data_IF_076475263411
#
_entry.id   IF_076475263411
#
_cell.length_a   1.000
_cell.length_b   1.000
_cell.length_c   1.000
_cell.angle_alpha   90.00
_cell.angle_beta   90.00
_cell.angle_gamma   90.00
#
_symmetry.space_group_name_H-M   'P 1'
#
loop_
_entity.id
_entity.type
_entity.pdbx_description
1 polymer ?
#
# COMPACT_ATOMS: atom_id res chain seq x y z
N UNK A 1 16.38 39.19 -43.60
CA UNK A 1 16.48 37.64 -42.63
C UNK A 1 16.46 37.86 -41.03
N UNK A 2 15.63 38.41 -40.47
CA UNK A 2 15.62 38.82 -38.77
C UNK A 2 14.50 38.16 -38.12
N UNK A 3 13.12 37.65 -38.90
CA UNK A 3 12.17 37.24 -38.17
C UNK A 3 11.83 35.77 -37.57
N UNK A 4 13.11 34.75 -37.94
CA UNK A 4 13.06 33.44 -37.45
C UNK A 4 13.47 33.56 -36.49
N UNK A 5 14.66 34.09 -35.93
CA UNK A 5 15.36 33.60 -34.80
C UNK A 5 14.15 34.20 -33.42
N UNK A 6 13.28 35.13 -33.67
CA UNK A 6 12.77 35.80 -32.40
C UNK A 6 11.64 34.81 -32.58
N UNK A 7 10.76 34.10 -33.66
CA UNK A 7 10.00 32.20 -33.51
C UNK A 7 10.33 32.00 -32.37
N UNK A 8 11.50 31.64 -32.21
CA UNK A 8 12.61 30.13 -32.12
C UNK A 8 12.48 30.82 -30.67
N UNK A 9 12.73 31.76 -30.18
CA UNK A 9 13.68 32.49 -28.57
C UNK A 9 11.43 32.25 -28.19
N UNK A 10 10.76 32.68 -28.74
CA UNK A 10 9.25 32.83 -28.38
C UNK A 10 8.83 31.08 -27.93
N UNK A 11 9.19 30.10 -29.35
CA UNK A 11 8.96 28.57 -28.91
C UNK A 11 9.60 28.04 -27.62
N UNK A 12 11.16 28.48 -27.30
CA UNK A 12 11.78 27.68 -26.26
C UNK A 12 11.05 28.37 -25.00
N UNK A 13 10.31 29.28 -24.52
CA UNK A 13 10.07 30.03 -23.72
C UNK A 13 9.12 29.25 -22.83
N UNK A 14 8.18 28.98 -23.79
CA UNK A 14 6.93 28.13 -23.50
C UNK A 14 6.65 26.80 -23.41
N UNK A 15 7.76 26.13 -23.23
CA UNK A 15 8.64 24.58 -22.84
C UNK A 15 8.62 24.91 -21.28
N UNK A 16 9.21 25.90 -20.53
CA UNK A 16 9.79 25.68 -19.00
C UNK A 16 8.13 25.98 -17.91
N UNK A 17 6.96 26.46 -18.47
CA UNK A 17 5.96 26.41 -17.70
C UNK A 17 5.11 25.45 -17.42
N UNK A 18 5.22 24.30 -18.19
CA UNK A 18 4.38 23.05 -18.60
C UNK A 18 4.59 22.08 -16.76
N UNK A 19 5.39 22.03 -15.91
CA UNK A 19 5.62 21.50 -14.93
C UNK A 19 4.85 22.06 -13.38
N UNK A 20 3.67 22.42 -13.44
CA UNK A 20 2.43 22.18 -12.01
C UNK A 20 2.60 20.60 -12.17
N UNK A 21 3.10 20.09 -11.18
CA UNK A 21 2.64 19.05 -10.86
C UNK A 21 1.72 18.98 -9.83
N UNK A 22 0.18 18.54 -10.19
CA UNK A 22 -1.14 19.00 -9.74
C UNK A 22 -0.97 17.81 -8.60
N UNK A 23 0.23 17.78 -7.64
CA UNK A 23 -0.39 17.06 -6.25
C UNK A 23 -1.72 16.83 -6.16
N UNK A 24 -2.47 16.06 -6.69
CA UNK A 24 -3.60 15.62 -6.15
C UNK A 24 -3.89 15.70 -4.54
N UNK A 25 -4.31 16.43 -3.69
CA UNK A 25 -4.63 16.23 -2.17
C UNK A 25 -5.83 15.52 -2.22
N UNK A 26 -5.61 14.09 -2.33
CA UNK A 26 -6.36 12.73 -1.84
C UNK A 26 -6.90 12.78 -0.64
N UNK A 27 -7.99 13.49 -0.14
CA UNK A 27 -8.49 13.53 1.40
C UNK A 27 -8.38 12.05 2.14
N UNK A 28 -7.50 12.42 3.24
CA UNK A 28 -6.67 11.24 3.48
C UNK A 28 -7.85 10.74 4.83
N UNK A 29 -8.34 9.77 4.59
CA UNK A 29 -9.46 8.89 5.45
C UNK A 29 -8.31 7.88 6.57
N UNK A 30 -8.05 8.07 7.55
CA UNK A 30 -7.02 7.79 8.36
C UNK A 30 -8.41 6.91 9.91
N UNK A 31 -7.60 5.67 10.12
CA UNK A 31 -8.06 4.74 11.05
C UNK A 31 -6.92 4.29 11.91
N UNK A 32 -7.30 4.32 13.27
CA UNK A 32 -6.32 3.67 14.19
C UNK A 32 -6.55 2.35 14.37
N UNK A 33 -5.95 1.21 14.96
CA UNK A 33 -6.02 0.24 15.12
C UNK A 33 -7.00 0.24 16.90
N UNK A 34 -6.27 1.60 17.66
CA UNK A 34 -7.32 1.48 18.76
C UNK A 34 -8.51 2.36 18.78
N UNK A 35 -9.03 3.28 17.44
CA UNK A 35 -10.13 3.57 17.88
C UNK A 35 -11.17 3.46 16.78
N UNK A 36 -11.26 1.54 16.33
CA UNK A 36 -11.95 1.23 14.93
C UNK A 36 -13.60 1.56 15.56
N UNK A 37 -14.16 2.25 15.42
CA UNK A 37 -15.44 2.06 15.54
C UNK A 37 -16.58 1.93 14.03
N UNK A 38 -16.26 2.12 12.59
CA UNK A 38 -16.90 2.01 11.71
C UNK A 38 -16.28 1.09 10.77
N UNK A 39 -17.01 0.20 9.72
CA UNK A 39 -17.13 -0.09 8.83
C UNK A 39 -16.28 0.40 7.56
N UNK A 40 -15.65 0.55 6.42
CA UNK A 40 -15.64 1.16 5.50
C UNK A 40 -13.83 0.94 4.81
N UNK A 41 -13.81 1.55 3.68
CA UNK A 41 -12.33 1.99 2.89
C UNK A 41 -11.45 2.78 3.85
N UNK A 42 -10.27 2.83 3.85
CA UNK A 42 -9.93 3.91 4.32
C UNK A 42 -8.35 4.18 3.63
N UNK A 43 -7.64 5.07 3.57
CA UNK A 43 -6.41 5.21 3.02
C UNK A 43 -5.04 5.27 3.92
N UNK A 44 -5.23 5.77 5.32
CA UNK A 44 -4.27 5.20 5.94
C UNK A 44 -4.69 4.32 7.44
N UNK A 45 -3.95 4.04 7.96
CA UNK A 45 -3.90 3.10 8.61
C UNK A 45 -2.85 2.94 10.18
N UNK A 46 -3.60 3.11 11.10
CA UNK A 46 -2.13 3.60 12.21
C UNK A 46 -2.27 1.79 13.09
N UNK A 47 -1.09 1.41 12.69
CA UNK A 47 -0.89 -0.16 13.46
C UNK A 47 -0.99 -0.20 14.74
N UNK A 48 -1.43 -1.39 15.89
CA UNK A 48 -1.23 -1.66 17.16
C UNK A 48 0.49 -1.51 17.55
N UNK A 49 1.27 -0.96 16.29
CA UNK A 49 2.72 -0.72 17.08
C UNK A 49 3.05 0.40 16.88
N UNK A 50 2.15 1.22 16.35
CA UNK A 50 1.85 2.76 15.86
C UNK A 50 2.79 3.25 14.72
N UNK A 51 2.94 1.62 14.03
CA UNK A 51 3.71 2.33 12.48
C UNK A 51 2.07 2.57 11.17
N UNK A 52 2.48 3.41 10.68
CA UNK A 52 1.31 4.57 9.81
C UNK A 52 1.47 3.53 8.64
N UNK A 53 0.57 2.97 7.71
CA UNK A 53 0.45 2.45 6.54
C UNK A 53 -0.31 2.97 5.92
N UNK A 54 -0.13 3.37 4.12
CA UNK A 54 -1.01 4.32 3.90
C UNK A 54 -1.05 3.45 2.08
N UNK A 55 -2.32 3.41 1.57
CA UNK A 55 -2.58 3.27 0.48
C UNK A 55 -1.51 3.18 -0.70
N UNK A 56 -0.87 2.41 -1.36
CA UNK A 56 0.44 2.74 -2.03
C UNK A 56 1.95 1.99 -1.21
N UNK A 57 1.56 1.88 -0.15
CA UNK A 57 2.65 1.46 0.69
C UNK A 57 3.33 -0.59 0.18
N UNK A 58 4.64 -0.50 0.03
CA UNK A 58 5.23 -1.90 -0.08
C UNK A 58 4.88 -3.28 1.14
N UNK A 59 4.61 -3.67 1.13
CA UNK A 59 4.54 -5.09 1.83
C UNK A 59 5.27 -6.31 1.69
N UNK A 60 6.17 -6.92 2.53
CA UNK A 60 7.29 -8.17 1.78
C UNK A 60 6.71 -9.35 2.58
N UNK A 61 6.44 -10.28 1.91
CA UNK A 61 5.80 -11.65 2.15
C UNK A 61 7.01 -12.17 3.04
N UNK A 62 7.03 -12.91 4.50
CA UNK A 62 8.13 -12.92 4.87
C UNK A 62 7.64 -14.45 5.05
N UNK A 63 8.19 -15.40 6.44
CA UNK A 63 8.16 -16.71 6.64
C UNK A 63 6.74 -16.98 6.67
N UNK A 64 6.09 -18.31 6.52
CA UNK A 64 4.73 -18.89 6.69
C UNK A 64 4.30 -19.10 8.37
N UNK A 65 3.45 -18.59 8.94
CA UNK A 65 2.97 -18.98 10.58
C UNK A 65 3.07 -20.58 10.48
N UNK A 66 2.70 -21.24 8.78
CA UNK A 66 2.00 -22.60 9.40
C UNK A 66 3.21 -23.16 8.12
N UNK A 67 3.87 -24.14 8.05
CA UNK A 67 5.17 -24.81 6.95
C UNK A 67 4.82 -24.56 5.71
N UNK A 68 3.43 -24.89 5.45
CA UNK A 68 2.81 -25.19 4.02
C UNK A 68 2.33 -23.49 3.32
N UNK A 69 1.76 -22.57 4.40
CA UNK A 69 0.94 -22.09 4.38
C UNK A 69 0.95 -20.66 5.22
N UNK A 70 0.12 -19.45 4.46
CA UNK A 70 -0.04 -17.83 5.56
C UNK A 70 -1.10 -18.50 6.03
N UNK A 71 -1.32 -17.67 7.25
CA UNK A 71 -3.20 -18.36 8.16
C UNK A 71 -3.51 -16.76 7.70
N UNK A 72 -2.52 -15.69 7.72
CA UNK A 72 -3.48 -14.22 7.66
C UNK A 72 -3.24 -13.63 6.30
N UNK A 73 -2.94 -14.25 5.27
CA UNK A 73 -2.98 -14.24 3.95
C UNK A 73 -3.67 -14.75 2.99
N UNK A 74 -4.39 -14.30 2.35
CA UNK A 74 -6.23 -14.95 1.34
C UNK A 74 -5.64 -14.57 -0.07
N UNK A 75 -5.63 -15.73 -0.96
CA UNK A 75 -5.84 -14.88 -2.22
C UNK A 75 -7.14 -16.20 -3.10
N UNK A 76 -8.03 -15.74 -3.45
CA UNK A 76 -8.77 -16.27 -4.33
C UNK A 76 -9.46 -17.50 -3.41
N UNK A 77 -9.72 -16.94 -1.92
CA UNK A 77 -10.55 -17.80 -1.01
C UNK A 77 -9.92 -18.78 -0.70
N UNK A 78 -8.67 -18.98 -1.02
CA UNK A 78 -7.65 -19.87 -0.26
C UNK A 78 -6.51 -19.00 0.52
N UNK A 79 -6.21 -19.92 1.36
CA UNK A 79 -4.50 -19.76 1.79
C UNK A 79 -3.49 -19.28 1.27
N UNK A 80 -3.14 -18.17 1.14
CA UNK A 80 -1.66 -18.34 0.03
C UNK A 80 -0.73 -19.24 0.84
N UNK A 81 0.08 -20.09 -0.65
CA UNK A 81 0.96 -20.95 -0.07
C UNK A 81 2.56 -20.65 -0.10
N UNK A 82 3.59 -20.98 0.63
CA UNK A 82 4.51 -20.98 1.39
C UNK A 82 5.24 -20.40 -0.26
N UNK A 83 5.37 -20.82 -1.79
CA UNK A 83 5.84 -20.32 -2.17
C UNK A 83 6.20 -19.35 -2.85
N UNK A 84 5.07 -18.07 -2.56
CA UNK A 84 4.83 -16.90 -2.45
C UNK A 84 5.84 -15.97 -1.57
N UNK A 85 6.86 -16.78 -0.72
CA UNK A 85 7.21 -16.60 -0.15
C UNK A 85 8.89 -15.18 -0.33
N UNK A 86 9.23 -14.00 0.34
CA UNK A 86 9.99 -13.00 -0.27
C UNK A 86 9.44 -12.17 -1.78
N UNK A 87 7.97 -12.23 -1.95
CA UNK A 87 7.31 -11.81 -2.99
C UNK A 87 6.88 -9.94 -2.27
N UNK A 88 6.92 -9.54 -3.07
CA UNK A 88 6.24 -7.62 -2.63
C UNK A 88 4.84 -7.63 -3.12
N UNK A 89 4.02 -7.73 -2.06
CA UNK A 89 2.64 -6.90 -2.25
C UNK A 89 2.42 -5.30 -1.91
N UNK A 90 1.36 -4.86 -2.96
CA UNK A 90 1.42 -3.20 -2.85
C UNK A 90 -0.12 -3.02 -2.62
N UNK A 91 0.18 -2.20 -1.51
CA UNK A 91 -1.34 -1.60 -0.54
C UNK A 91 -2.23 -1.30 -1.82
N UNK A 92 -3.24 -1.51 -1.89
CA UNK A 92 -4.37 -1.04 -2.75
C UNK A 92 -5.79 -0.49 -2.10
N UNK A 93 -5.74 -1.38 -0.67
CA UNK A 93 -6.89 -0.79 0.07
C UNK A 93 -6.72 -1.02 1.13
N UNK A 94 -7.33 -0.26 2.21
CA UNK A 94 -7.28 -0.50 3.47
C UNK A 94 -9.07 -0.60 3.80
N UNK A 95 -9.20 -1.90 4.39
CA UNK A 95 -10.48 -2.38 4.50
C UNK A 95 -10.80 -2.27 5.81
N UNK A 96 -11.86 -2.14 6.54
CA UNK A 96 -12.64 -2.18 8.20
C UNK A 96 -13.71 -3.08 7.97
N UNK A 97 -13.97 -4.00 8.35
CA UNK A 97 -15.04 -5.09 8.39
C UNK A 97 -15.23 -5.33 9.60
N UNK A 98 -16.58 -5.75 10.45
CA UNK A 98 -17.09 -6.10 11.40
C UNK A 98 -18.58 -4.76 11.56
N UNK A 99 -18.73 -4.87 12.97
CA UNK A 99 -19.82 -4.51 13.54
C UNK A 99 -19.80 -3.92 14.96
N UNK A 100 -20.51 -3.29 15.64
CA UNK A 100 -20.50 -3.00 16.88
C UNK A 100 -21.06 -4.27 17.97
N UNK A 101 -21.52 -5.25 17.73
CA UNK A 101 -21.37 -6.84 18.00
C UNK A 101 -20.18 -7.30 18.43
N UNK A 102 -19.92 -7.45 17.43
CA UNK A 102 -18.65 -8.60 17.17
C UNK A 102 -17.39 -8.10 17.11
N UNK A 103 -17.37 -6.84 16.78
CA UNK A 103 -15.93 -6.00 16.92
C UNK A 103 -15.36 -5.48 15.41
N UNK A 104 -14.62 -4.78 15.18
CA UNK A 104 -14.29 -4.47 14.07
C UNK A 104 -12.78 -5.15 13.48
N UNK A 105 -12.62 -5.76 12.46
CA UNK A 105 -11.04 -6.43 11.94
C UNK A 105 -10.28 -5.31 10.99
N UNK A 106 -9.25 -5.27 10.85
CA UNK A 106 -8.43 -4.37 9.28
C UNK A 106 -8.11 -5.74 9.01
N UNK A 107 -8.52 -5.40 7.27
CA UNK A 107 -7.85 -6.16 6.44
C UNK A 107 -7.32 -5.43 5.42
N UNK A 108 -6.06 -5.80 4.60
CA UNK A 108 -5.18 -4.61 3.25
C UNK A 108 -5.70 -5.58 1.83
N UNK A 109 -6.65 -4.94 1.36
CA UNK A 109 -6.26 -5.71 -0.12
C UNK A 109 -5.18 -5.18 -1.00
N UNK A 110 -4.52 -5.99 -1.18
CA UNK A 110 -3.05 -6.24 -2.27
C UNK A 110 -3.12 -6.44 -3.59
N UNK A 111 -2.24 -5.99 -4.15
CA UNK A 111 -1.92 -6.33 -5.44
C UNK A 111 0.06 -7.23 -5.57
N UNK A 112 0.06 -7.59 -6.52
CA UNK A 112 1.75 -8.19 -6.81
C UNK A 112 1.85 -9.78 -6.72
N UNK A 113 1.11 -10.65 -6.48
CA UNK A 113 0.81 -11.78 -7.30
C UNK A 113 -0.02 -12.17 -8.26
N UNK A 114 0.07 -11.54 -9.58
CA UNK A 114 -0.44 -12.06 -10.41
C UNK A 114 -2.18 -10.91 -10.95
N UNK A 115 -2.76 -11.31 -11.18
CA UNK A 115 -4.25 -10.40 -11.53
C UNK A 115 -5.46 -10.28 -10.36
N UNK A 116 -5.25 -11.96 -9.81
CA UNK A 116 -6.08 -11.49 -8.32
C UNK A 116 -5.67 -10.71 -7.37
N UNK A 117 -6.40 -9.99 -6.41
CA UNK A 117 -6.16 -9.24 -5.43
C UNK A 117 -5.94 -10.27 -4.07
N UNK A 118 -4.67 -9.73 -3.27
CA UNK A 118 -4.34 -10.66 -2.30
C UNK A 118 -4.92 -9.83 -1.00
N UNK A 119 -5.64 -10.65 0.06
CA UNK A 119 -5.79 -9.76 1.57
C UNK A 119 -4.89 -10.39 2.43
N UNK A 120 -5.04 -9.29 3.30
CA UNK A 120 -3.87 -9.32 4.26
C UNK A 120 -4.37 -9.29 5.86
N UNK A 121 -5.00 -9.79 6.72
CA UNK A 121 -5.09 -9.69 7.93
C UNK A 121 -4.25 -8.97 9.11
N UNK A 122 -3.37 -7.80 8.53
CA UNK A 122 -2.56 -7.12 9.03
C UNK A 122 -2.05 -7.40 10.02
N UNK A 123 -2.67 -6.97 11.34
CA UNK A 123 -2.40 -6.83 12.52
C UNK A 123 -1.88 -8.76 12.59
N UNK A 124 -2.75 -9.43 12.78
CA UNK A 124 -2.16 -10.98 12.58
C UNK A 124 -0.92 -11.50 12.17
N UNK A 125 -0.69 -10.81 10.91
CA UNK A 125 0.34 -11.11 9.92
C UNK A 125 1.47 -10.23 10.09
N UNK A 126 1.52 -9.54 10.50
CA UNK A 126 2.42 -8.54 11.46
C UNK A 126 3.09 -9.07 12.83
N UNK A 127 1.94 -9.60 13.46
CA UNK A 127 2.25 -10.41 14.62
C UNK A 127 3.29 -11.92 14.61
N UNK A 128 2.53 -12.27 13.64
CA UNK A 128 3.21 -13.68 13.12
C UNK A 128 4.56 -13.84 12.38
N UNK A 129 4.70 -12.53 11.70
CA UNK A 129 5.88 -12.02 10.84
C UNK A 129 5.33 -12.77 9.56
N UNK A 130 4.41 -13.00 9.13
CA UNK A 130 3.87 -13.58 8.32
C UNK A 130 4.65 -12.51 6.71
N UNK A 131 4.41 -11.15 7.18
CA UNK A 131 4.23 -9.83 6.56
C UNK A 131 5.00 -9.04 7.70
N UNK A 132 6.25 -7.93 6.49
CA UNK A 132 6.53 -6.62 6.76
C UNK A 132 6.88 -5.68 6.15
N UNK A 133 6.47 -4.32 6.75
CA UNK A 133 6.22 -3.28 5.88
C UNK A 133 7.83 -3.01 5.54
N UNK A 134 7.60 -2.52 4.15
CA UNK A 134 9.21 -2.45 3.55
C UNK A 134 8.85 -0.84 3.87
N UNK A 135 9.54 -0.29 4.62
CA UNK A 135 10.02 1.27 4.43
C UNK A 135 11.19 1.72 2.97
N UNK A 136 10.51 2.69 2.67
CA UNK A 136 10.70 3.58 1.39
C UNK A 136 12.11 3.90 1.60
N UNK A 137 12.66 3.58 3.07
CA UNK A 137 14.12 4.65 2.92
C UNK A 137 15.59 3.77 2.34
N UNK A 138 15.33 2.56 2.65
CA UNK A 138 16.46 1.31 2.19
C UNK A 138 16.61 0.94 0.83
N UNK A 139 15.99 1.67 -0.11
CA UNK A 139 16.63 1.14 -1.57
C UNK A 139 17.73 2.01 -2.40
N UNK A 140 18.18 2.73 -1.18
CA UNK A 140 19.26 3.83 -2.04
C UNK A 140 20.64 3.33 -1.38
N UNK A 141 21.07 2.11 -0.93
CA UNK A 141 22.17 1.87 0.04
C UNK A 141 23.09 0.51 -0.31
N UNK A 142 22.94 0.63 -1.83
CA UNK A 142 23.85 -0.37 -2.68
C UNK A 142 24.22 0.01 -3.98
N UNK A 143 24.54 1.08 -3.95
CA UNK A 143 25.38 1.28 -5.02
C UNK A 143 27.29 0.79 -4.76
#
# INVERSE_FOLDING_TARGET
>A
MKNVHFKKIILLLLIVVGQQVVAQNKKVKSVSHDALTKAGTYTEYISRAGVIVQVGDSLQINNPSNFERYMYITQNDAYLRADEMNKKLKVKAINVSGDDKKGYTVFFTCKGLGATPVFVRYEDAVQTNEIKLLDQDNTNLQE
#
